data_IF_480933901634
#
_entry.id   IF_480933901634
#
_cell.length_a   1.000
_cell.length_b   1.000
_cell.length_c   1.000
_cell.angle_alpha   90.00
_cell.angle_beta   90.00
_cell.angle_gamma   90.00
#
_symmetry.space_group_name_H-M   'P 1'
#
loop_
_entity.id
_entity.type
_entity.pdbx_description
1 polymer ?
#
# COMPACT_ATOMS: atom_id res chain seq x y z
N UNK A 1 -20.31 -52.45 16.74
CA UNK A 1 -18.88 -51.73 16.67
C UNK A 1 -18.69 -50.72 16.22
N UNK A 2 -19.32 -49.44 16.94
CA UNK A 2 -18.93 -47.74 16.46
C UNK A 2 -17.34 -47.35 15.76
N UNK A 3 -17.37 -46.66 14.67
CA UNK A 3 -15.52 -46.94 14.72
C UNK A 3 -15.79 -45.10 14.78
N UNK A 4 -16.06 -45.01 15.99
CA UNK A 4 -15.86 -43.18 16.52
C UNK A 4 -14.64 -42.68 15.77
N UNK A 5 -14.12 -42.31 14.12
CA UNK A 5 -13.10 -41.86 13.98
C UNK A 5 -12.87 -40.22 14.28
N UNK A 6 -12.79 -39.49 16.00
CA UNK A 6 -12.62 -38.47 16.10
C UNK A 6 -10.93 -38.00 16.77
N UNK A 7 -10.71 -36.71 16.22
CA UNK A 7 -9.56 -36.27 16.66
C UNK A 7 -9.36 -34.99 17.44
N UNK A 8 -9.95 -35.04 19.09
CA UNK A 8 -10.27 -34.11 19.86
C UNK A 8 -11.09 -32.88 19.80
N UNK A 9 -11.71 -31.94 20.48
CA UNK A 9 -12.54 -31.07 20.67
C UNK A 9 -12.90 -30.26 19.57
N UNK A 10 -12.35 -29.97 18.04
CA UNK A 10 -12.43 -29.43 16.83
C UNK A 10 -13.72 -29.80 16.36
N UNK A 11 -14.78 -29.05 16.12
CA UNK A 11 -15.79 -29.20 15.70
C UNK A 11 -15.95 -28.47 14.02
N UNK A 12 -16.00 -29.07 12.91
CA UNK A 12 -15.94 -28.46 11.26
C UNK A 12 -17.37 -27.57 11.75
N UNK A 13 -16.82 -26.36 11.43
CA UNK A 13 -18.77 -25.83 11.17
C UNK A 13 -18.91 -25.40 10.07
N UNK A 14 -20.17 -25.31 9.80
CA UNK A 14 -20.55 -25.18 8.60
C UNK A 14 -20.34 -24.20 7.64
N UNK A 15 -20.28 -24.05 6.12
CA UNK A 15 -20.35 -22.65 5.77
C UNK A 15 -21.20 -22.07 5.72
N UNK A 16 -21.10 -20.44 6.10
CA UNK A 16 -22.11 -19.62 6.17
C UNK A 16 -23.45 -19.49 5.02
N UNK A 17 -23.03 -20.32 4.12
CA UNK A 17 -23.35 -19.63 2.42
C UNK A 17 -22.62 -20.29 1.02
N UNK A 18 -22.89 -20.47 0.45
CA UNK A 18 -22.24 -20.61 -0.96
C UNK A 18 -21.47 -19.46 -1.55
N UNK A 19 -20.19 -20.07 -1.52
CA UNK A 19 -18.79 -19.59 -1.81
C UNK A 19 -18.71 -19.68 -3.26
N UNK A 20 -18.13 -18.64 -3.98
CA UNK A 20 -18.14 -18.60 -5.56
C UNK A 20 -17.12 -19.88 -6.32
N UNK A 21 -16.54 -20.32 -5.48
CA UNK A 21 -16.04 -21.38 -5.66
C UNK A 21 -16.79 -22.78 -5.76
N UNK A 22 -17.63 -22.49 -5.26
CA UNK A 22 -18.73 -23.68 -5.30
C UNK A 22 -19.64 -23.68 -6.75
N UNK A 23 -19.36 -22.34 -7.46
CA UNK A 23 -19.99 -22.07 -8.87
C UNK A 23 -19.16 -22.62 -9.58
N UNK A 24 -17.97 -22.48 -9.80
CA UNK A 24 -16.56 -22.52 -10.17
C UNK A 24 -16.71 -24.59 -11.23
N UNK A 25 -17.13 -24.92 -12.20
CA UNK A 25 -16.50 -25.89 -12.13
C UNK A 25 -15.05 -26.24 -12.18
N UNK A 26 -14.53 -27.19 -12.43
CA UNK A 26 -13.05 -27.63 -12.58
C UNK A 26 -12.36 -27.00 -13.96
N UNK A 27 -11.55 -26.45 -13.99
CA UNK A 27 -11.59 -25.95 -15.24
C UNK A 27 -11.15 -27.16 -16.25
N UNK A 28 -10.72 -26.82 -17.67
CA UNK A 28 -10.97 -27.74 -18.63
C UNK A 28 -10.11 -28.79 -18.29
N UNK A 29 -9.67 -30.29 -18.40
CA UNK A 29 -8.96 -31.09 -17.85
C UNK A 29 -7.71 -31.42 -18.46
N UNK A 30 -7.66 -30.43 -19.87
CA UNK A 30 -6.21 -30.40 -20.53
C UNK A 30 -6.16 -29.07 -20.54
N UNK A 31 -5.13 -28.20 -21.15
CA UNK A 31 -4.76 -27.40 -21.63
C UNK A 31 -5.62 -26.85 -23.29
N UNK A 32 -5.69 -25.85 -23.25
CA UNK A 32 -6.63 -25.53 -24.70
C UNK A 32 -5.33 -25.15 -25.47
N UNK A 33 -5.09 -25.40 -26.87
CA UNK A 33 -4.43 -24.81 -27.56
C UNK A 33 -4.66 -23.36 -27.80
N UNK A 34 -3.06 -22.70 -28.03
CA UNK A 34 -3.32 -20.97 -28.42
C UNK A 34 -3.66 -20.53 -29.61
N UNK A 35 -4.98 -19.36 -29.56
CA UNK A 35 -5.21 -19.08 -31.03
C UNK A 35 -4.35 -17.91 -31.37
N UNK A 36 -3.04 -17.78 -30.89
CA UNK A 36 -1.96 -16.74 -30.88
C UNK A 36 -0.52 -17.99 -31.76
N UNK A 37 0.27 -16.88 -32.73
CA UNK A 37 1.21 -17.34 -33.14
C UNK A 37 1.55 -18.72 -33.83
N UNK A 38 2.40 -19.82 -34.11
CA UNK A 38 2.69 -21.47 -34.70
C UNK A 38 2.97 -21.93 -33.86
N UNK A 39 3.39 -22.42 -32.77
CA UNK A 39 3.49 -23.39 -32.10
C UNK A 39 2.03 -23.68 -31.45
N UNK A 40 1.78 -24.55 -31.18
CA UNK A 40 0.68 -25.51 -30.81
C UNK A 40 -0.76 -24.70 -30.52
N UNK A 41 -0.71 -24.02 -32.34
CA UNK A 41 -2.07 -23.43 -32.27
C UNK A 41 -3.57 -24.59 -32.87
N UNK A 42 -4.57 -24.01 -32.54
CA UNK A 42 -5.64 -25.20 -32.94
C UNK A 42 -5.88 -24.54 -34.31
N UNK A 43 -5.55 -25.58 -35.60
CA UNK A 43 -5.92 -25.50 -36.60
C UNK A 43 -7.74 -25.38 -37.19
N UNK A 44 -8.61 -25.59 -35.97
CA UNK A 44 -9.63 -25.47 -36.32
C UNK A 44 -10.28 -23.67 -36.97
N UNK A 45 -8.61 -23.08 -35.99
CA UNK A 45 -9.47 -21.74 -36.01
C UNK A 45 -8.39 -20.89 -36.42
N UNK A 46 -8.97 -19.61 -37.33
CA UNK A 46 -8.06 -18.46 -37.51
C UNK A 46 -6.95 -18.18 -36.93
N UNK A 47 -5.58 -18.06 -36.90
CA UNK A 47 -4.50 -17.88 -36.56
C UNK A 47 -4.85 -16.05 -35.87
N UNK A 48 -3.96 -15.88 -35.00
CA UNK A 48 -3.76 -14.44 -34.68
C UNK A 48 -2.36 -14.46 -34.68
N UNK A 49 -1.33 -12.98 -35.43
CA UNK A 49 -0.33 -13.10 -35.33
C UNK A 49 0.74 -12.84 -33.53
N UNK A 50 1.63 -13.43 -33.77
CA UNK A 50 2.23 -13.21 -32.51
C UNK A 50 3.48 -12.55 -32.28
N UNK A 51 3.33 -10.97 -32.12
CA UNK A 51 4.49 -10.43 -31.81
C UNK A 51 5.41 -10.44 -30.38
N UNK A 52 6.54 -10.14 -30.46
CA UNK A 52 7.32 -10.55 -29.52
C UNK A 52 7.57 -9.12 -29.43
N UNK A 53 7.40 -8.54 -28.09
CA UNK A 53 8.27 -7.34 -27.16
C UNK A 53 9.76 -7.50 -27.36
N UNK A 54 10.19 -6.49 -27.62
CA UNK A 54 12.01 -6.62 -27.58
C UNK A 54 12.15 -6.92 -26.20
N UNK A 55 13.29 -8.07 -26.02
CA UNK A 55 13.44 -8.45 -24.28
C UNK A 55 14.33 -6.87 -24.40
N UNK A 56 13.80 -6.98 -22.83
CA UNK A 56 14.37 -5.77 -22.27
C UNK A 56 16.18 -5.72 -22.28
N UNK A 57 16.44 -4.50 -22.90
CA UNK A 57 18.26 -4.59 -22.74
C UNK A 57 18.64 -4.78 -21.20
N UNK A 58 19.50 -5.28 -20.55
CA UNK A 58 19.88 -5.05 -19.11
C UNK A 58 20.08 -3.33 -19.54
N UNK A 59 19.77 -2.83 -18.36
CA UNK A 59 20.15 -1.90 -18.02
C UNK A 59 21.71 -1.99 -17.39
N UNK A 60 22.51 -2.00 -18.13
CA UNK A 60 23.88 -1.84 -17.82
C UNK A 60 23.64 -0.50 -17.27
N UNK A 61 23.71 -0.47 -15.47
CA UNK A 61 23.37 1.18 -14.96
C UNK A 61 24.97 1.73 -15.25
N UNK A 62 24.66 2.03 -16.31
CA UNK A 62 25.49 3.44 -16.60
C UNK A 62 25.53 4.49 -15.15
N UNK A 63 26.39 4.58 -14.57
CA UNK A 63 26.25 5.33 -13.47
C UNK A 63 26.02 6.17 -13.05
N UNK A 64 24.73 6.35 -12.31
CA UNK A 64 23.80 7.28 -11.86
C UNK A 64 24.42 8.21 -12.46
N UNK A 65 23.95 9.41 -12.99
CA UNK A 65 24.71 10.63 -13.72
C UNK A 65 24.51 11.61 -12.47
N UNK A 66 25.89 12.35 -12.09
CA UNK A 66 26.21 13.52 -10.89
C UNK A 66 24.47 13.99 -10.89
N UNK A 67 24.09 14.23 -9.98
CA UNK A 67 22.62 14.51 -9.25
C UNK A 67 22.80 15.93 -9.63
N UNK A 68 21.56 16.75 -10.24
CA UNK A 68 21.64 17.77 -10.61
C UNK A 68 23.01 18.51 -9.92
N UNK A 69 23.26 19.51 -10.39
CA UNK A 69 24.53 20.70 -10.03
C UNK A 69 23.91 21.53 -9.48
N UNK A 70 22.63 21.59 -9.46
CA UNK A 70 22.54 22.55 -8.54
C UNK A 70 21.31 22.12 -7.58
N UNK A 71 20.84 22.81 -5.75
CA UNK A 71 20.08 22.48 -5.34
C UNK A 71 18.76 23.05 -5.98
N UNK A 72 17.56 21.62 -6.10
CA UNK A 72 16.19 22.23 -6.41
C UNK A 72 15.84 23.13 -5.04
N UNK A 73 14.96 24.34 -5.06
CA UNK A 73 14.19 24.88 -4.41
C UNK A 73 13.19 24.02 -3.47
N UNK A 74 13.56 24.15 -1.89
CA UNK A 74 12.60 23.53 -1.44
C UNK A 74 10.78 23.75 -1.71
N UNK A 75 9.81 22.85 -2.03
CA UNK A 75 8.56 23.43 -2.21
C UNK A 75 8.15 23.73 -3.66
N UNK A 76 8.76 22.84 -4.82
CA UNK A 76 9.01 23.04 -6.32
C UNK A 76 8.46 21.55 -6.58
N UNK A 77 6.74 21.76 -7.22
CA UNK A 77 6.40 20.99 -7.83
C UNK A 77 6.42 21.02 -9.72
N UNK A 78 6.06 19.97 -9.99
CA UNK A 78 6.20 19.81 -11.47
C UNK A 78 5.14 20.86 -11.88
N UNK A 79 4.24 21.89 -11.06
CA UNK A 79 3.65 22.79 -11.69
C UNK A 79 4.02 24.01 -11.61
N UNK A 80 5.32 24.07 -10.60
CA UNK A 80 5.65 25.60 -10.05
C UNK A 80 5.73 25.01 -8.76
N UNK A 81 5.98 26.87 -7.88
CA UNK A 81 6.42 26.51 -6.58
C UNK A 81 4.60 26.61 -5.74
N UNK A 82 5.19 25.71 -4.75
CA UNK A 82 4.16 25.36 -4.04
C UNK A 82 3.36 26.41 -3.12
N UNK A 83 1.42 26.76 -3.26
CA UNK A 83 1.14 27.75 -2.80
C UNK A 83 0.73 27.30 -1.68
N UNK A 84 1.23 26.36 -0.80
CA UNK A 84 0.86 26.32 0.50
C UNK A 84 0.84 26.97 1.16
N UNK A 85 0.54 27.68 2.13
CA UNK A 85 0.93 28.67 3.46
C UNK A 85 1.90 27.83 4.39
N UNK A 86 3.16 28.23 4.67
CA UNK A 86 3.65 27.68 5.33
C UNK A 86 3.78 28.24 7.03
N UNK A 87 2.90 27.49 8.06
CA UNK A 87 3.00 27.82 9.37
C UNK A 87 4.04 27.31 10.02
N UNK A 88 4.28 28.26 10.79
CA UNK A 88 5.20 27.96 11.80
C UNK A 88 4.69 27.63 13.32
N UNK A 89 4.88 26.74 14.15
CA UNK A 89 4.38 26.87 15.24
C UNK A 89 5.19 27.24 16.02
N UNK A 90 5.12 28.68 17.07
CA UNK A 90 5.44 29.41 17.57
C UNK A 90 5.21 28.71 18.93
N UNK A 91 6.59 28.93 19.87
CA UNK A 91 6.18 28.11 21.12
C UNK A 91 5.43 28.82 22.06
N UNK A 92 4.51 28.58 22.71
CA UNK A 92 3.64 29.12 24.03
C UNK A 92 4.18 30.02 24.21
N UNK A 93 4.10 31.74 24.35
CA UNK A 93 4.11 32.60 25.32
C UNK A 93 4.03 31.65 26.80
N UNK A 94 5.28 32.24 27.89
CA UNK A 94 5.36 31.66 29.25
C UNK A 94 4.61 32.77 29.95
N UNK A 95 2.99 31.74 30.56
CA UNK A 95 2.18 32.79 31.26
C UNK A 95 3.11 33.42 32.33
N UNK A 96 3.25 35.13 32.24
CA UNK A 96 3.71 36.06 32.98
C UNK A 96 2.30 35.57 33.97
N UNK A 97 2.64 34.91 35.00
CA UNK A 97 1.75 34.89 36.46
C UNK A 97 1.69 36.54 37.08
N UNK A 98 1.06 37.30 36.59
CA UNK A 98 0.68 38.40 37.32
C UNK A 98 1.54 39.35 38.28
N UNK A 99 2.32 39.90 38.44
CA UNK A 99 2.61 40.73 39.17
C UNK A 99 1.60 41.54 40.09
N UNK A 100 0.62 40.94 40.35
CA UNK A 100 -0.02 41.40 41.16
C UNK A 100 -0.37 40.80 42.82
N UNK A 101 0.19 41.51 43.73
CA UNK A 101 0.37 40.93 45.28
C UNK A 101 -1.35 40.91 45.67
N UNK A 102 -2.37 39.91 45.63
CA UNK A 102 -3.17 39.52 46.31
C UNK A 102 -3.10 39.09 47.92
N UNK A 103 -2.94 39.77 48.72
CA UNK A 103 -2.30 38.91 50.17
C UNK A 103 -3.75 37.80 50.02
N UNK A 104 -3.24 36.40 50.41
CA UNK A 104 -3.64 35.30 50.56
C UNK A 104 -4.55 35.32 52.31
N UNK A 105 -5.86 35.22 52.16
CA UNK A 105 -6.04 35.41 53.54
C UNK A 105 -5.64 33.99 54.44
N UNK A 106 -5.02 34.39 55.44
CA UNK A 106 -5.15 33.13 56.58
C UNK A 106 -3.44 32.94 56.52
N UNK A 107 -2.83 33.59 57.12
CA UNK A 107 -1.82 33.67 57.60
C UNK A 107 -0.69 35.07 58.46
N UNK A 108 -1.56 34.89 59.99
CA UNK A 108 -0.90 35.50 60.56
C UNK A 108 0.76 35.60 60.86
N UNK A 109 1.29 36.99 60.97
CA UNK A 109 2.67 36.77 61.51
C UNK A 109 2.85 36.58 63.40
N UNK A 110 3.21 35.80 63.91
CA UNK A 110 3.97 36.29 65.44
C UNK A 110 5.29 37.15 65.36
N UNK A 111 5.37 38.00 66.19
CA UNK A 111 6.19 38.98 66.67
C UNK A 111 7.93 38.84 65.89
#
# INVERSE_FOLDING_TARGET
>A
MSADVWVGSWRPHRPKGPIAALYSSPGPKYGLPTNVGYPLHDPSRYRAPAYSFGIRRLQLQDACSPGPKYKVPDKMTMRGKDGIPAYSIYGRPKDLVSLLPSPLPGQAKPC
#
